data_IF_577227098553
#
_entry.id   IF_577227098553
#
_cell.length_a   1.000
_cell.length_b   1.000
_cell.length_c   1.000
_cell.angle_alpha   90.00
_cell.angle_beta   90.00
_cell.angle_gamma   90.00
#
_symmetry.space_group_name_H-M   'P 1'
#
loop_
_entity.id
_entity.type
_entity.pdbx_description
1 polymer ?
#
# COMPACT_ATOMS: atom_id res chain seq x y z
N UNK A 1 13.13 7.14 30.10
CA UNK A 1 12.97 6.71 28.77
C UNK A 1 13.31 4.77 28.58
N UNK A 2 14.75 4.51 29.08
CA UNK A 2 15.15 3.64 28.88
C UNK A 2 14.68 2.43 30.20
N UNK A 3 14.41 2.87 31.01
CA UNK A 3 13.63 1.69 31.97
C UNK A 3 12.46 1.40 31.70
N UNK A 4 11.47 2.37 30.61
CA UNK A 4 10.10 1.98 30.09
C UNK A 4 10.36 0.58 29.02
N UNK A 5 11.44 1.02 28.34
CA UNK A 5 11.91 0.25 27.44
C UNK A 5 12.25 -1.39 27.32
N UNK A 6 13.27 -1.29 28.57
CA UNK A 6 13.89 -2.46 29.82
C UNK A 6 12.53 -3.46 30.12
N UNK A 7 11.30 -2.69 30.50
CA UNK A 7 9.89 -2.97 30.87
C UNK A 7 9.42 -3.79 29.33
N UNK A 8 9.49 -3.67 28.19
CA UNK A 8 9.22 -4.62 27.22
C UNK A 8 9.84 -5.96 27.30
N UNK A 9 10.18 -6.25 27.76
CA UNK A 9 11.70 -7.51 28.06
C UNK A 9 10.52 -8.63 27.78
N UNK A 10 10.08 -9.07 26.65
CA UNK A 10 9.37 -10.70 26.30
C UNK A 10 8.49 -10.24 25.25
N UNK A 11 8.41 -9.38 24.70
CA UNK A 11 7.94 -8.31 23.59
C UNK A 11 8.89 -8.23 22.77
N UNK A 12 9.70 -7.56 23.29
CA UNK A 12 11.55 -6.95 22.38
C UNK A 12 12.43 -8.06 23.07
N UNK A 13 13.49 -8.46 21.86
CA UNK A 13 14.48 -8.77 22.33
C UNK A 13 15.63 -7.80 22.80
N UNK A 14 16.41 -8.97 23.48
CA UNK A 14 17.53 -8.27 24.50
C UNK A 14 18.50 -7.36 23.55
N UNK A 15 18.62 -7.59 22.28
CA UNK A 15 19.42 -7.26 21.53
C UNK A 15 18.85 -5.94 21.35
N UNK A 16 17.48 -5.48 20.36
CA UNK A 16 16.55 -4.78 20.52
C UNK A 16 16.44 -3.68 21.23
N UNK A 17 16.42 -4.62 22.72
CA UNK A 17 16.33 -3.13 24.15
C UNK A 17 17.36 -2.37 24.29
N UNK A 18 18.62 -3.50 23.86
CA UNK A 18 20.07 -2.64 24.28
C UNK A 18 20.31 -1.19 22.90
N UNK A 19 20.02 -1.57 22.07
CA UNK A 19 20.25 -0.91 20.80
C UNK A 19 19.19 0.09 21.11
N UNK A 20 17.82 0.12 21.27
CA UNK A 20 17.08 1.09 21.87
C UNK A 20 17.36 2.18 22.87
N UNK A 21 17.59 1.33 23.96
CA UNK A 21 18.18 2.29 25.02
C UNK A 21 19.63 3.00 24.61
N UNK A 22 20.52 2.49 23.98
CA UNK A 22 21.87 3.36 23.15
C UNK A 22 21.62 4.57 22.80
N UNK A 23 20.86 4.16 21.55
CA UNK A 23 20.14 5.21 20.92
C UNK A 23 19.55 6.40 21.46
N UNK A 24 18.77 5.76 22.55
CA UNK A 24 18.09 7.11 23.17
C UNK A 24 18.88 8.02 24.08
N UNK A 25 20.09 7.02 24.61
CA UNK A 25 21.19 7.84 25.85
C UNK A 25 21.69 8.33 24.66
N UNK A 26 22.09 8.01 23.72
CA UNK A 26 23.07 9.02 22.59
C UNK A 26 22.03 10.65 22.13
N UNK A 27 20.99 10.21 22.14
CA UNK A 27 20.09 11.15 21.33
C UNK A 27 19.50 12.20 22.46
N UNK A 28 19.47 11.94 24.21
CA UNK A 28 19.26 12.59 25.16
C UNK A 28 20.66 13.09 25.86
N UNK A 29 22.14 12.94 25.21
CA UNK A 29 23.14 13.40 25.32
C UNK A 29 23.67 14.68 24.24
N UNK A 30 22.73 14.43 23.34
CA UNK A 30 22.44 15.43 22.30
C UNK A 30 21.28 16.60 22.84
N UNK A 31 20.58 17.01 23.68
CA UNK A 31 19.59 17.19 24.24
C UNK A 31 18.35 16.84 23.79
N UNK A 32 18.32 16.17 23.20
CA UNK A 32 16.91 15.81 22.26
C UNK A 32 16.69 16.28 20.67
N UNK A 33 18.02 17.31 20.66
CA UNK A 33 17.69 18.36 19.40
C UNK A 33 18.09 17.67 18.09
N UNK A 34 17.24 18.19 17.26
CA UNK A 34 17.89 17.26 15.93
C UNK A 34 16.50 16.20 15.16
N UNK A 35 17.38 15.74 14.33
CA UNK A 35 16.45 14.56 13.71
C UNK A 35 17.65 13.30 14.47
N UNK A 36 16.79 12.53 14.84
CA UNK A 36 17.45 11.18 16.19
C UNK A 36 17.96 10.27 15.23
N UNK A 37 18.95 10.01 15.50
CA UNK A 37 19.79 8.74 14.74
C UNK A 37 19.35 7.34 15.45
N UNK A 38 18.78 6.50 15.07
CA UNK A 38 17.93 5.47 15.62
C UNK A 38 18.88 3.86 14.71
N UNK A 39 19.83 4.53 13.99
CA UNK A 39 20.55 3.22 13.61
C UNK A 39 20.82 1.76 14.13
N UNK A 40 21.08 1.75 15.23
CA UNK A 40 21.23 0.72 15.90
C UNK A 40 19.69 -0.24 16.43
N UNK A 41 18.77 0.77 16.65
CA UNK A 41 17.38 0.80 16.99
C UNK A 41 16.86 -0.23 15.54
N UNK A 42 17.08 0.67 14.69
CA UNK A 42 16.62 0.34 13.23
C UNK A 42 16.84 -1.09 12.95
N UNK A 43 18.36 -1.69 12.99
CA UNK A 43 19.28 -2.46 12.47
C UNK A 43 18.72 -3.96 13.64
N UNK A 44 18.21 -3.74 14.78
CA UNK A 44 18.05 -4.76 15.85
C UNK A 44 16.58 -4.78 16.23
N UNK A 45 15.34 -4.37 14.58
CA UNK A 45 14.38 -5.00 14.72
C UNK A 45 14.03 -6.46 13.88
N UNK A 46 13.29 -7.27 14.60
CA UNK A 46 13.21 -8.65 14.38
C UNK A 46 12.42 -9.05 12.91
N UNK A 47 12.12 -9.63 12.23
CA UNK A 47 10.73 -10.09 11.83
C UNK A 47 10.66 -11.20 12.73
N UNK A 48 9.50 -11.17 13.01
CA UNK A 48 8.89 -12.05 14.23
C UNK A 48 8.63 -13.61 12.90
N UNK A 49 8.65 -14.60 13.21
CA UNK A 49 8.14 -15.60 13.28
C UNK A 49 6.46 -15.91 13.02
N UNK A 50 5.75 -16.39 12.29
CA UNK A 50 4.69 -16.61 12.73
C UNK A 50 4.37 -16.95 14.06
N UNK A 51 3.02 -16.63 14.65
CA UNK A 51 2.58 -16.99 16.08
C UNK A 51 3.24 -16.20 16.96
N UNK A 52 4.41 -15.47 16.40
CA UNK A 52 5.47 -14.64 17.50
C UNK A 52 4.68 -13.40 17.89
N UNK A 53 4.95 -12.75 18.79
CA UNK A 53 4.58 -11.14 19.72
C UNK A 53 6.06 -10.46 19.00
N UNK A 54 5.53 -9.53 18.85
CA UNK A 54 7.04 -8.51 18.37
C UNK A 54 6.63 -6.91 19.03
N UNK A 55 7.37 -6.33 19.68
CA UNK A 55 7.08 -4.28 19.73
C UNK A 55 8.26 -3.79 19.42
N UNK A 56 7.98 -2.51 19.13
CA UNK A 56 8.66 -1.54 18.69
C UNK A 56 8.38 -0.22 20.02
N UNK A 57 9.71 0.50 20.23
CA UNK A 57 9.05 1.77 21.15
C UNK A 57 10.42 2.47 20.63
N UNK A 58 10.21 3.89 19.84
CA UNK A 58 11.29 4.47 19.43
C UNK A 58 10.25 5.47 18.22
N UNK A 59 11.18 6.97 17.99
CA UNK A 59 11.25 7.65 16.70
C UNK A 59 10.54 6.94 15.92
N UNK A 60 9.47 7.26 14.99
CA UNK A 60 8.60 6.78 13.41
C UNK A 60 8.51 8.01 13.03
N UNK A 61 8.69 8.13 11.70
CA UNK A 61 7.93 8.70 10.85
C UNK A 61 6.38 7.52 10.07
N UNK A 62 5.61 8.08 10.27
CA UNK A 62 4.22 7.24 9.89
C UNK A 62 3.62 7.51 8.44
N UNK A 63 4.05 6.43 7.66
CA UNK A 63 3.76 6.70 6.54
C UNK A 63 2.13 6.87 6.18
N UNK A 64 1.70 7.48 5.37
CA UNK A 64 0.13 7.87 5.20
C UNK A 64 -1.03 8.54 6.68
N UNK A 65 -0.01 8.82 7.44
CA UNK A 65 -0.32 9.72 8.13
C UNK A 65 -0.90 11.49 7.49
N UNK A 66 -1.73 11.74 8.80
CA UNK A 66 -1.95 13.28 8.72
C UNK A 66 -0.61 14.49 9.33
N UNK A 67 0.50 13.21 9.82
CA UNK A 67 1.76 14.15 9.98
C UNK A 67 2.90 13.57 9.98
N UNK A 68 3.65 14.51 8.90
CA UNK A 68 5.25 13.58 8.71
C UNK A 68 6.06 13.79 9.42
N UNK A 69 6.09 14.25 10.75
CA UNK A 69 6.89 14.59 11.34
C UNK A 69 7.73 13.35 12.61
N UNK A 70 8.41 13.46 12.84
CA UNK A 70 9.22 12.64 13.48
C UNK A 70 8.14 11.97 15.28
N UNK A 71 7.68 11.42 15.25
CA UNK A 71 7.17 11.09 16.67
C UNK A 71 7.75 9.55 17.19
N UNK A 72 8.17 9.89 19.01
CA UNK A 72 8.12 8.36 19.44
C UNK A 72 6.94 8.08 19.97
N UNK A 73 6.60 6.36 19.07
CA UNK A 73 5.54 5.84 18.82
C UNK A 73 6.16 4.45 19.98
N UNK A 74 4.82 3.71 20.38
CA UNK A 74 5.33 2.47 21.01
C UNK A 74 3.98 1.50 20.60
N UNK A 75 4.08 0.53 19.90
CA UNK A 75 3.08 -0.75 19.47
C UNK A 75 3.91 -2.24 20.08
N UNK A 76 2.73 -2.67 19.68
CA UNK A 76 3.02 -4.10 20.00
C UNK A 76 1.97 -4.93 18.92
N UNK A 77 2.90 -6.14 18.00
CA UNK A 77 2.36 -6.93 16.59
C UNK A 77 2.05 -8.30 17.13
N UNK A 78 1.25 -9.05 16.91
CA UNK A 78 1.28 -10.69 16.94
C UNK A 78 1.15 -11.25 15.53
N UNK A 79 3.06 -11.62 14.57
CA UNK A 79 2.59 -12.10 13.62
C UNK A 79 1.54 -13.22 13.42
N UNK A 80 0.42 -13.10 12.46
CA UNK A 80 -0.17 -14.66 12.05
C UNK A 80 -0.44 -14.41 10.70
N UNK A 81 0.15 -14.96 10.02
CA UNK A 81 -0.02 -15.41 8.77
C UNK A 81 -1.25 -16.44 8.17
N UNK A 82 -1.92 -16.20 7.25
CA UNK A 82 -2.75 -16.20 6.67
C UNK A 82 -3.06 -18.24 6.86
N UNK A 83 -4.01 -18.71 7.29
CA UNK A 83 -3.96 -20.39 6.61
C UNK A 83 -4.02 -20.48 5.11
N UNK A 84 -4.30 -19.92 4.27
CA UNK A 84 -3.95 -20.05 2.92
C UNK A 84 -2.38 -19.44 2.56
N UNK A 85 -1.46 -19.34 3.14
CA UNK A 85 -0.45 -18.79 2.78
C UNK A 85 0.46 -20.38 2.24
N UNK A 86 0.29 -21.48 2.84
CA UNK A 86 1.51 -22.93 1.87
C UNK A 86 0.15 -22.72 1.14
N UNK A 87 -1.19 -22.45 0.50
CA UNK A 87 -1.58 -22.75 -1.24
C UNK A 87 -0.82 -21.66 -2.04
N UNK A 88 -0.96 -20.64 -1.37
CA UNK A 88 -0.23 -19.24 -1.87
C UNK A 88 1.25 -19.36 -2.17
N UNK A 89 1.80 -19.87 -1.37
CA UNK A 89 3.21 -20.17 -1.57
C UNK A 89 3.33 -21.11 -2.73
N UNK A 90 2.42 -22.21 -2.55
CA UNK A 90 2.45 -23.25 -3.87
C UNK A 90 2.70 -22.77 -5.21
N UNK A 91 1.20 -21.85 -5.40
CA UNK A 91 0.75 -21.35 -6.30
C UNK A 91 1.29 -20.21 -7.02
N UNK A 92 2.27 -19.33 -6.37
CA UNK A 92 2.45 -18.07 -6.30
C UNK A 92 4.26 -18.32 -5.48
N UNK A 93 5.13 -18.99 -5.96
CA UNK A 93 6.12 -19.13 -4.90
C UNK A 93 7.60 -17.88 -5.31
N UNK A 94 7.12 -17.34 -4.02
CA UNK A 94 7.63 -15.89 -3.74
C UNK A 94 8.72 -16.10 -3.36
N UNK A 95 10.04 -15.28 -4.28
CA UNK A 95 10.87 -15.44 -4.53
C UNK A 95 12.05 -14.47 -3.39
N UNK A 96 11.23 -13.47 -2.73
CA UNK A 96 11.95 -13.46 -1.61
C UNK A 96 10.81 -12.49 -0.46
N UNK A 97 10.20 -13.73 0.03
CA UNK A 97 9.05 -12.98 0.83
C UNK A 97 9.53 -12.54 2.24
N UNK A 98 9.98 -11.17 2.06
CA UNK A 98 10.27 -10.47 3.54
C UNK A 98 9.25 -9.98 4.37
N UNK A 99 7.89 -9.45 3.71
CA UNK A 99 6.79 -9.21 4.49
C UNK A 99 6.16 -10.21 5.48
N UNK A 100 5.85 -9.70 6.72
CA UNK A 100 5.05 -10.38 7.85
C UNK A 100 3.69 -9.86 7.72
N UNK A 101 2.36 -10.81 7.74
CA UNK A 101 1.26 -10.64 8.10
C UNK A 101 1.18 -10.35 9.56
N UNK A 102 0.58 -9.13 10.51
CA UNK A 102 0.26 -9.09 11.45
C UNK A 102 -0.53 -8.34 12.05
N UNK A 103 -0.87 -8.39 13.38
CA UNK A 103 -2.27 -7.96 13.81
C UNK A 103 -1.49 -6.80 14.74
N UNK A 104 -1.70 -5.78 14.61
CA UNK A 104 -1.40 -4.57 15.56
C UNK A 104 -2.49 -4.78 16.76
N UNK A 105 -1.64 -5.13 18.11
CA UNK A 105 -2.36 -5.28 19.19
C UNK A 105 -2.68 -4.17 20.33
N UNK A 106 -1.81 -3.26 20.05
CA UNK A 106 -1.82 -2.39 20.85
C UNK A 106 -0.97 -1.08 20.77
N UNK A 107 -1.40 0.08 20.28
CA UNK A 107 -0.45 1.07 19.86
C UNK A 107 -0.58 2.77 20.55
N UNK A 108 0.14 3.57 20.47
CA UNK A 108 0.31 4.64 20.67
C UNK A 108 -0.42 5.49 19.57
N UNK A 109 -0.99 6.69 20.23
CA UNK A 109 -2.28 7.26 19.48
C UNK A 109 -1.88 7.53 18.11
N UNK A 110 -0.76 7.83 17.53
CA UNK A 110 -0.32 8.30 16.15
C UNK A 110 -0.38 7.08 15.16
N UNK A 111 -0.29 5.82 15.63
CA UNK A 111 -0.76 4.53 14.94
C UNK A 111 -2.03 4.17 14.96
N UNK A 112 -2.47 4.36 16.41
CA UNK A 112 -4.28 4.25 16.29
C UNK A 112 -5.25 4.71 16.23
N UNK A 113 -4.79 6.09 15.84
CA UNK A 113 -6.00 6.97 15.04
C UNK A 113 -5.63 7.20 13.82
N UNK A 114 -4.36 7.25 13.18
CA UNK A 114 -3.85 7.57 12.06
C UNK A 114 -4.16 6.36 11.10
N UNK A 115 -3.53 6.54 9.33
CA UNK A 115 -3.80 5.71 8.76
C UNK A 115 -2.32 5.00 8.08
N UNK A 116 -2.00 5.15 8.97
CA UNK A 116 -0.22 4.07 9.18
C UNK A 116 -0.94 2.44 9.32
N UNK A 117 -0.49 1.86 8.10
CA UNK A 117 -0.52 0.22 8.20
C UNK A 117 0.47 -0.51 8.19
N UNK A 118 1.57 0.19 8.11
CA UNK A 118 2.92 -0.72 7.74
C UNK A 118 3.87 0.39 8.52
N UNK A 119 4.94 -0.80 8.66
CA UNK A 119 6.18 -0.40 9.54
C UNK A 119 7.33 -0.81 8.81
N UNK A 120 8.09 -0.65 7.94
CA UNK A 120 9.59 -0.45 7.97
C UNK A 120 10.91 -0.18 8.29
N UNK A 121 11.79 -0.68 8.24
CA UNK A 121 13.15 0.22 9.12
C UNK A 121 13.06 1.33 8.37
N UNK A 122 12.98 1.71 7.07
CA UNK A 122 12.54 3.26 6.68
C UNK A 122 11.85 4.63 7.64
N UNK A 123 10.81 4.00 8.44
CA UNK A 123 10.19 4.74 8.97
C UNK A 123 11.10 4.94 10.21
N UNK A 124 12.29 4.32 10.90
CA UNK A 124 12.75 4.58 11.95
C UNK A 124 13.90 5.45 11.31
N UNK A 125 14.17 7.36 12.12
CA UNK A 125 15.38 7.75 11.88
C UNK A 125 16.57 7.29 12.19
N UNK A 126 17.29 7.51 11.07
CA UNK A 126 18.85 7.13 10.87
C UNK A 126 19.38 8.34 10.01
N UNK A 127 21.27 8.36 10.68
CA UNK A 127 22.13 8.40 9.93
C UNK A 127 22.30 8.01 8.92
N UNK A 128 22.46 6.62 9.03
CA UNK A 128 22.69 6.13 7.29
C UNK A 128 21.43 5.92 6.50
N UNK A 129 21.85 5.60 5.10
CA UNK A 129 20.49 5.10 4.49
C UNK A 129 20.42 4.14 4.57
N UNK A 130 18.66 3.34 4.71
CA UNK A 130 18.73 2.12 4.35
C UNK A 130 18.60 1.46 3.57
N UNK A 131 19.69 0.07 3.15
CA UNK A 131 20.10 -0.49 2.06
C UNK A 131 19.63 -1.62 2.16
N UNK A 132 18.63 -2.61 3.57
CA UNK A 132 18.48 -3.85 3.43
C UNK A 132 16.61 -3.47 4.27
N UNK A 133 16.27 -3.87 4.13
CA UNK A 133 14.84 -4.49 4.12
C UNK A 133 14.65 -5.62 5.35
N UNK A 134 14.87 -5.26 6.46
CA UNK A 134 14.96 -6.77 7.32
C UNK A 134 13.69 -7.28 7.86
N UNK A 135 12.79 -6.06 8.00
CA UNK A 135 11.26 -6.51 8.44
C UNK A 135 10.42 -5.67 7.47
N UNK A 136 8.79 -5.92 7.72
CA UNK A 136 8.30 -5.78 6.95
C UNK A 136 6.98 -5.97 7.87
N UNK A 137 6.41 -5.16 9.17
CA UNK A 137 5.14 -5.25 9.56
C UNK A 137 3.82 -4.97 8.66
N UNK A 138 3.11 -5.76 8.25
CA UNK A 138 1.62 -5.09 8.14
C UNK A 138 0.56 -5.04 8.76
N UNK A 139 0.02 -4.26 9.51
CA UNK A 139 -1.14 -3.84 10.31
C UNK A 139 -2.43 -4.16 9.92
N UNK A 140 -2.64 -5.77 8.68
CA UNK A 140 -3.56 -5.81 8.07
C UNK A 140 -5.17 -6.07 9.24
N UNK A 141 -5.16 -6.06 10.11
CA UNK A 141 -6.36 -6.00 10.91
C UNK A 141 -6.72 -4.04 11.21
N UNK A 142 -6.57 -3.26 10.70
CA UNK A 142 -6.51 -2.19 10.91
C UNK A 142 -7.71 -2.00 9.16
N UNK A 143 -7.58 -2.89 8.35
CA UNK A 143 -8.68 -2.81 7.15
C UNK A 143 -9.47 -3.00 7.70
N UNK A 144 -10.29 -3.47 8.39
CA UNK A 144 -11.64 -3.49 8.87
C UNK A 144 -12.46 -2.22 8.62
N UNK A 145 -11.77 -1.82 9.55
CA UNK A 145 -12.40 -0.01 9.55
C UNK A 145 -11.95 0.47 8.27
N UNK A 146 -10.84 0.57 7.62
CA UNK A 146 -10.76 1.09 6.18
C UNK A 146 -11.65 0.67 5.23
N UNK A 147 -11.70 -0.59 5.20
CA UNK A 147 -12.77 -1.02 4.22
C UNK A 147 -14.27 -0.54 4.51
N UNK A 148 -14.14 -0.58 5.67
CA UNK A 148 -15.79 -0.22 5.94
C UNK A 148 -16.06 1.84 5.23
N UNK A 149 -14.99 2.15 5.70
CA UNK A 149 -14.51 3.51 4.93
C UNK A 149 -14.92 3.80 3.25
N UNK A 150 -14.27 2.43 2.49
CA UNK A 150 -14.31 2.46 1.35
C UNK A 150 -15.88 2.23 0.70
N UNK A 151 -16.52 1.35 1.69
CA UNK A 151 -17.98 1.19 0.86
C UNK A 151 -19.13 2.10 1.58
N UNK A 152 -18.63 2.65 2.26
CA UNK A 152 -19.23 4.01 2.40
C UNK A 152 -19.02 5.42 1.62
N UNK A 153 -17.42 5.76 0.79
CA UNK A 153 -17.53 5.99 -0.31
C UNK A 153 -18.53 5.86 -1.83
N UNK A 154 -17.86 4.24 -1.65
CA UNK A 154 -18.72 3.46 -2.89
C UNK A 154 -20.34 3.53 -2.68
N UNK A 155 -21.14 3.77 -1.58
CA UNK A 155 -22.48 3.97 -1.42
C UNK A 155 -23.13 5.25 -1.91
N UNK A 156 -21.92 6.13 -1.09
CA UNK A 156 -22.25 7.35 -1.93
C UNK A 156 -21.84 8.10 -3.02
N UNK A 157 -21.31 7.32 -3.95
CA UNK A 157 -20.79 7.64 -5.05
C UNK A 157 -21.43 7.32 -6.00
N UNK A 158 -21.81 5.62 -5.75
CA UNK A 158 -22.50 4.34 -6.89
C UNK A 158 -23.89 4.18 -6.87
N UNK A 159 -24.31 4.85 -5.28
CA UNK A 159 -25.68 4.52 -4.81
C UNK A 159 -25.73 2.90 -4.19
N UNK A 160 -26.35 2.54 -3.83
CA UNK A 160 -26.69 1.02 -3.22
C UNK A 160 -26.61 -0.13 -3.78
N UNK A 161 -25.84 -0.75 -3.41
CA UNK A 161 -25.75 -1.79 -4.20
C UNK A 161 -24.49 -2.45 -5.10
N UNK A 162 -23.76 -3.48 -5.92
CA UNK A 162 -22.93 -3.15 -6.61
C UNK A 162 -22.41 -1.95 -8.16
N UNK A 163 -21.52 -1.29 -8.13
CA UNK A 163 -21.28 -0.64 -9.03
C UNK A 163 -21.13 -1.36 -9.94
N UNK A 164 -20.71 -2.38 -10.44
CA UNK A 164 -20.64 -3.48 -11.40
C UNK A 164 -21.69 -3.89 -12.09
N UNK A 165 -21.28 -3.60 -13.59
CA UNK A 165 -22.42 -4.10 -14.33
C UNK A 165 -22.61 -5.65 -14.30
N UNK A 166 -23.89 -5.90 -14.27
CA UNK A 166 -24.36 -7.21 -14.15
C UNK A 166 -24.50 -8.08 -13.05
N UNK A 167 -23.68 -7.19 -12.01
CA UNK A 167 -23.74 -7.77 -10.36
C UNK A 167 -24.76 -6.92 -9.69
N UNK A 168 -25.61 -7.82 -8.72
CA UNK A 168 -26.76 -6.70 -7.68
C UNK A 168 -26.03 -6.09 -6.22
N UNK A 169 -24.86 -7.19 -6.01
CA UNK A 169 -24.61 -6.83 -4.15
C UNK A 169 -22.95 -6.97 -4.88
N UNK A 170 -22.25 -6.63 -4.42
CA UNK A 170 -20.67 -6.62 -3.71
C UNK A 170 -20.03 -7.95 -3.03
N UNK A 171 -19.63 -8.30 -3.26
CA UNK A 171 -19.27 -10.37 -2.40
C UNK A 171 -18.40 -9.39 -1.23
N UNK A 172 -17.79 -8.59 -0.97
CA UNK A 172 -16.78 -7.99 -0.10
C UNK A 172 -17.72 -7.06 0.65
N UNK A 173 -18.99 -7.15 0.64
CA UNK A 173 -20.10 -6.66 1.58
C UNK A 173 -20.38 -7.32 2.71
N UNK A 174 -20.31 -7.10 3.77
CA UNK A 174 -20.27 -7.63 4.59
C UNK A 174 -20.08 -9.25 5.48
N UNK A 175 -18.45 -8.33 4.80
CA UNK A 175 -17.69 -9.77 5.08
C UNK A 175 -17.13 -9.67 7.01
N UNK A 176 -17.19 -10.88 7.51
CA UNK A 176 -16.86 -10.84 8.87
C UNK A 176 -14.93 -9.83 9.19
N UNK A 177 -15.03 -9.55 10.44
CA UNK A 177 -13.53 -9.25 10.03
C UNK A 177 -12.21 -10.22 10.21
N UNK A 178 -12.23 -11.36 10.31
CA UNK A 178 -11.56 -12.68 10.01
C UNK A 178 -11.36 -12.58 8.93
N UNK A 179 -11.98 -12.68 8.17
CA UNK A 179 -11.97 -13.07 6.52
C UNK A 179 -11.53 -12.10 6.00
N UNK A 180 -11.87 -10.49 6.44
CA UNK A 180 -11.27 -9.04 5.97
C UNK A 180 -9.73 -8.88 6.29
N UNK A 181 -9.60 -9.80 7.74
CA UNK A 181 -7.56 -9.79 7.91
C UNK A 181 -7.13 -11.11 7.06
N UNK A 182 -7.68 -11.96 6.77
CA UNK A 182 -7.04 -13.09 5.89
C UNK A 182 -7.24 -12.71 4.32
N UNK A 183 -8.25 -11.72 3.59
CA UNK A 183 -7.80 -11.44 2.58
C UNK A 183 -6.94 -10.42 1.95
N UNK A 184 -7.06 -9.67 3.35
CA UNK A 184 -5.99 -8.81 3.14
C UNK A 184 -4.34 -9.38 3.01
N UNK A 185 -4.42 -10.46 4.21
CA UNK A 185 -3.13 -10.91 4.09
C UNK A 185 -3.01 -11.41 2.90
N UNK A 186 -4.12 -12.00 2.08
CA UNK A 186 -3.49 -12.54 0.64
C UNK A 186 -3.37 -11.25 -0.33
N UNK A 187 -4.13 -10.30 -0.39
CA UNK A 187 -4.00 -9.36 -1.57
C UNK A 187 -2.38 -8.42 -0.92
N UNK A 188 -1.90 -8.72 -0.05
CA UNK A 188 -0.46 -8.08 0.47
C UNK A 188 0.38 -9.30 0.38
N UNK A 189 0.31 -10.54 0.32
CA UNK A 189 0.65 -11.60 -0.66
C UNK A 189 1.35 -11.53 -2.18
N UNK A 190 0.09 -10.96 -2.76
CA UNK A 190 0.18 -11.64 -4.44
C UNK A 190 0.67 -9.93 -4.64
N UNK A 191 0.30 -8.86 -3.92
CA UNK A 191 0.88 -7.54 -4.53
C UNK A 191 2.52 -7.75 -4.18
N UNK A 192 2.81 -7.99 -3.08
CA UNK A 192 4.54 -8.53 -3.15
C UNK A 192 5.24 -9.43 -3.94
N UNK A 193 4.48 -10.41 -4.28
CA UNK A 193 4.95 -11.45 -4.79
C UNK A 193 4.92 -10.58 -6.37
N UNK A 194 4.15 -9.86 -7.25
CA UNK A 194 4.03 -9.55 -8.35
C UNK A 194 5.09 -8.57 -8.48
N UNK A 195 5.33 -7.43 -7.54
CA UNK A 195 7.20 -6.76 -7.27
C UNK A 195 7.81 -7.76 -7.95
N UNK A 196 8.03 -8.60 -7.40
CA UNK A 196 9.38 -9.73 -8.10
C UNK A 196 9.19 -10.80 -9.43
N UNK A 197 7.91 -10.35 -10.20
CA UNK A 197 7.33 -10.64 -11.74
C UNK A 197 7.91 -9.97 -12.52
N UNK A 198 7.87 -10.18 -13.83
CA UNK A 198 7.66 -9.26 -15.09
C UNK A 198 9.42 -8.87 -15.60
N UNK A 199 9.43 -7.79 -16.55
CA UNK A 199 10.21 -7.58 -17.30
C UNK A 199 11.93 -7.17 -16.43
N UNK A 200 11.02 -6.68 -15.40
CA UNK A 200 12.21 -5.37 -14.46
C UNK A 200 11.67 -5.86 -12.80
N UNK A 201 11.84 -6.88 -12.36
CA UNK A 201 11.43 -7.17 -11.00
C UNK A 201 12.22 -5.65 -10.01
N UNK A 202 11.18 -5.01 -9.28
CA UNK A 202 11.13 -4.91 -8.15
C UNK A 202 13.43 -4.24 -7.56
N UNK A 203 12.96 -5.90 -6.67
CA UNK A 203 14.36 -6.09 -5.95
C UNK A 203 15.48 -6.07 -6.90
N UNK A 204 15.56 -6.18 -8.06
CA UNK A 204 16.52 -5.55 -9.13
C UNK A 204 16.86 -4.18 -9.42
N UNK A 205 15.86 -3.70 -9.56
CA UNK A 205 15.87 -2.19 -9.69
C UNK A 205 15.49 -1.34 -8.85
N UNK A 206 15.81 -1.25 -7.05
CA UNK A 206 14.75 -0.70 -6.64
C UNK A 206 14.34 0.74 -6.73
N UNK A 207 16.32 1.70 -6.82
CA UNK A 207 16.51 2.76 -6.45
C UNK A 207 15.48 3.69 -8.14
N UNK A 208 15.65 2.79 -8.97
CA UNK A 208 14.55 3.41 -10.19
C UNK A 208 13.13 3.42 -9.83
N UNK A 209 12.89 1.60 -9.59
CA UNK A 209 11.32 2.32 -9.35
C UNK A 209 10.33 2.79 -8.08
N UNK A 210 11.58 2.76 -7.32
CA UNK A 210 10.70 3.19 -6.08
C UNK A 210 10.71 5.29 -6.14
N UNK A 211 11.32 5.23 -7.26
CA UNK A 211 10.90 6.94 -7.47
C UNK A 211 9.62 7.13 -8.23
N UNK A 212 9.11 8.17 -7.77
CA UNK A 212 8.03 8.80 -8.02
C UNK A 212 6.78 8.36 -9.02
N UNK A 213 7.47 8.03 -10.33
CA UNK A 213 6.76 8.12 -11.54
C UNK A 213 6.58 6.72 -12.23
N UNK A 214 8.21 6.04 -12.52
CA UNK A 214 8.52 4.57 -12.46
C UNK A 214 7.50 3.50 -11.42
N UNK A 215 7.46 4.62 -9.68
CA UNK A 215 6.91 3.51 -9.12
C UNK A 215 5.42 3.33 -8.97
N UNK A 216 4.80 4.83 -9.56
CA UNK A 216 3.36 4.94 -9.76
C UNK A 216 3.07 3.82 -10.75
N UNK A 217 3.48 3.69 -11.61
CA UNK A 217 3.35 2.70 -12.56
C UNK A 217 4.08 0.95 -12.24
N UNK A 218 4.59 1.08 -11.41
CA UNK A 218 4.88 -0.34 -10.52
C UNK A 218 3.54 -0.54 -10.01
N UNK A 219 3.36 -0.15 -8.36
CA UNK A 219 2.26 -0.30 -8.18
C UNK A 219 0.99 -0.31 -8.69
N UNK A 220 0.70 0.41 -9.81
CA UNK A 220 -0.42 -0.09 -10.35
C UNK A 220 -0.42 -1.38 -11.42
N UNK A 221 0.74 -1.97 -11.87
CA UNK A 221 0.96 -2.81 -12.34
C UNK A 221 1.10 -4.20 -11.55
N UNK A 222 1.47 -4.08 -10.33
CA UNK A 222 1.59 -4.90 -9.31
C UNK A 222 0.02 -5.35 -8.93
N UNK A 223 -1.17 -4.58 -8.50
CA UNK A 223 -2.00 -4.28 -8.48
C UNK A 223 -3.30 -4.65 -9.27
N UNK A 224 -2.45 -4.44 -10.54
CA UNK A 224 -3.71 -5.24 -11.70
C UNK A 224 -3.42 -6.36 -12.11
N UNK A 225 -2.03 -6.97 -11.91
CA UNK A 225 -1.80 -8.30 -12.15
C UNK A 225 -2.17 -9.05 -10.82
N UNK A 226 -2.71 -8.84 -9.43
CA UNK A 226 -3.06 -9.32 -8.57
C UNK A 226 -4.46 -9.16 -8.81
N UNK A 227 -5.13 -8.41 -9.05
CA UNK A 227 -6.84 -8.54 -9.59
C UNK A 227 -7.00 -9.41 -11.10
N UNK A 228 -6.39 -9.64 -11.88
CA UNK A 228 -6.64 -10.22 -12.85
C UNK A 228 -6.11 -12.17 -12.42
N UNK A 229 -4.97 -12.72 -11.30
CA UNK A 229 -4.90 -13.62 -10.27
C UNK A 229 -6.57 -14.10 -10.04
N UNK A 230 -6.05 -12.50 -9.22
CA UNK A 230 -7.75 -13.26 -7.96
C UNK A 230 -9.14 -13.11 -9.18
N UNK A 231 -9.43 -12.53 -9.88
CA UNK A 231 -10.64 -12.74 -11.02
C UNK A 231 -10.69 -14.34 -11.36
N UNK A 232 -9.15 -14.97 -12.33
CA UNK A 232 -9.24 -15.92 -13.09
C UNK A 232 -8.66 -16.86 -12.46
N UNK A 233 -8.08 -16.98 -11.82
CA UNK A 233 -7.96 -18.31 -10.69
C UNK A 233 -8.13 -18.15 -9.69
N UNK A 234 -7.62 -19.71 -8.94
CA UNK A 234 -8.31 -20.03 -7.29
C UNK A 234 -7.37 -19.47 -6.63
N UNK A 235 -7.33 -18.17 -6.56
CA UNK A 235 -6.94 -17.46 -5.37
C UNK A 235 -7.62 -17.70 -4.15
N UNK A 236 -7.07 -18.09 -3.02
CA UNK A 236 -8.18 -17.71 -1.69
C UNK A 236 -8.55 -16.52 -1.28
N UNK A 237 -10.05 -16.24 -0.60
CA UNK A 237 -10.19 -14.92 -1.30
C UNK A 237 -10.17 -14.10 -2.59
N UNK A 238 -10.00 -14.50 -3.21
CA UNK A 238 -9.97 -13.90 -4.73
C UNK A 238 -11.09 -12.72 -4.81
N UNK A 239 -11.99 -13.40 -4.84
CA UNK A 239 -13.15 -12.69 -5.10
C UNK A 239 -13.48 -11.68 -4.39
N UNK A 240 -12.83 -11.38 -3.09
CA UNK A 240 -13.38 -10.28 -2.31
C UNK A 240 -11.97 -8.97 -2.62
N UNK A 241 -11.05 -9.74 -2.67
CA UNK A 241 -9.64 -9.39 -2.67
C UNK A 241 -9.64 -8.46 -3.96
N UNK A 242 -10.42 -8.96 -5.66
CA UNK A 242 -10.68 -8.17 -6.57
C UNK A 242 -11.26 -7.15 -6.30
N UNK A 243 -12.45 -7.11 -5.79
CA UNK A 243 -13.25 -5.81 -5.06
C UNK A 243 -12.49 -4.86 -4.25
N UNK A 244 -11.54 -5.12 -3.26
CA UNK A 244 -10.54 -4.86 -2.23
C UNK A 244 -9.74 -3.46 -3.27
N UNK A 245 -8.80 -4.09 -4.47
CA UNK A 245 -8.29 -3.78 -5.00
C UNK A 245 -8.72 -2.31 -6.19
N UNK A 246 -10.18 -2.97 -6.68
CA UNK A 246 -10.62 -2.02 -7.47
C UNK A 246 -11.74 -0.44 -6.93
N UNK A 247 -12.34 -1.25 -5.62
CA UNK A 247 -13.28 -0.12 -5.03
C UNK A 247 -12.07 0.84 -4.27
N UNK A 248 -10.58 0.29 -3.89
CA UNK A 248 -10.14 1.35 -3.14
C UNK A 248 -9.53 2.11 -4.01
N UNK A 249 -8.64 1.62 -4.86
CA UNK A 249 -7.87 2.33 -6.27
C UNK A 249 -8.62 3.35 -7.01
N UNK A 250 -9.69 2.96 -7.23
CA UNK A 250 -10.97 3.98 -8.23
C UNK A 250 -11.65 5.00 -6.97
N UNK A 251 -12.03 4.79 -5.35
CA UNK A 251 -12.99 5.31 -4.96
C UNK A 251 -12.20 6.02 -3.69
N UNK A 252 -11.24 4.85 -2.68
CA UNK A 252 -11.21 5.06 -1.31
C UNK A 252 -9.85 6.41 -1.55
N UNK A 253 -8.89 5.53 -2.32
CA UNK A 253 -7.61 6.49 -2.18
C UNK A 253 -7.60 7.97 -2.83
N UNK A 254 -8.30 8.06 -4.17
CA UNK A 254 -8.10 9.31 -4.66
C UNK A 254 -9.50 10.56 -3.39
N UNK A 255 -9.97 9.63 -2.93
CA UNK A 255 -11.04 10.35 -1.68
C UNK A 255 -10.10 11.41 -0.74
N UNK A 256 -8.84 10.80 -0.11
CA UNK A 256 -7.92 10.88 0.74
C UNK A 256 -7.38 12.64 0.98
N UNK A 257 -7.46 13.37 1.73
CA UNK A 257 -6.32 14.41 1.79
C UNK A 257 -5.18 14.44 0.90
N UNK A 258 -5.31 15.44 -0.10
CA UNK A 258 -3.98 15.93 -0.58
C UNK A 258 -3.59 15.07 -1.56
N UNK A 259 -4.73 14.65 -2.48
CA UNK A 259 -4.53 13.07 -3.15
C UNK A 259 -3.75 13.35 -4.40
N UNK A 260 -3.17 14.69 -4.43
CA UNK A 260 -2.28 15.20 -5.55
C UNK A 260 -0.42 14.60 -5.55
N UNK A 261 -0.47 14.40 -3.47
CA UNK A 261 0.89 14.21 -3.03
C UNK A 261 1.23 12.70 -2.08
N UNK A 262 -0.39 11.76 -2.52
CA UNK A 262 -0.28 10.66 -2.16
C UNK A 262 0.11 9.78 -3.05
N UNK A 263 0.88 8.47 -2.77
CA UNK A 263 1.23 7.48 -3.94
C UNK A 263 0.09 6.71 -4.39
N UNK A 264 -0.54 6.33 -3.46
CA UNK A 264 -1.75 5.53 -4.22
C UNK A 264 -3.25 5.65 -4.80
N UNK A 265 -3.64 7.74 -3.91
CA UNK A 265 -4.17 8.61 -5.06
C UNK A 265 -4.10 8.10 -6.56
N UNK A 266 -2.25 8.46 -7.02
CA UNK A 266 -2.42 8.72 -8.01
C UNK A 266 -1.79 7.72 -9.34
N UNK A 267 -2.13 6.12 -8.39
CA UNK A 267 -2.39 4.93 -8.77
C UNK A 267 -3.66 4.57 -9.23
N UNK A 268 -4.67 5.24 -8.09
CA UNK A 268 -6.20 5.51 -8.37
C UNK A 268 -6.29 6.27 -9.56
N UNK A 269 -5.78 7.29 -9.61
CA UNK A 269 -6.78 8.03 -10.92
C UNK A 269 -6.10 7.85 -12.05
N UNK A 270 -4.70 6.97 -12.26
CA UNK A 270 -4.02 6.65 -13.41
C UNK A 270 -5.29 5.45 -13.65
N UNK A 271 -5.62 4.66 -12.73
CA UNK A 271 -6.50 3.29 -13.00
C UNK A 271 -7.56 3.86 -13.40
N UNK A 272 -8.52 4.74 -12.81
CA UNK A 272 -9.44 5.50 -13.47
C UNK A 272 -9.43 6.08 -14.49
N UNK A 273 -8.74 6.58 -14.96
CA UNK A 273 -8.20 7.36 -16.48
C UNK A 273 -8.56 6.85 -17.64
N UNK A 274 -7.30 4.61 -17.46
CA UNK A 274 -7.48 4.17 -18.07
C UNK A 274 -8.86 3.54 -18.58
N UNK A 275 -9.75 3.29 -17.31
CA UNK A 275 -10.76 2.48 -17.54
C UNK A 275 -12.01 3.27 -17.80
N UNK A 276 -12.07 4.81 -17.84
CA UNK A 276 -12.94 5.72 -18.04
C UNK A 276 -12.62 5.75 -19.89
N UNK A 277 -11.45 5.75 -20.57
CA UNK A 277 -11.22 5.88 -21.76
C UNK A 277 -11.38 4.67 -22.26
N UNK A 278 -12.03 3.33 -21.60
CA UNK A 278 -12.39 2.12 -22.43
C UNK A 278 -13.78 2.04 -21.69
N UNK A 279 -14.85 3.10 -21.37
CA UNK A 279 -16.03 3.31 -21.39
C UNK A 279 -16.38 2.45 -19.84
N UNK A 280 -15.52 2.00 -18.94
CA UNK A 280 -15.45 1.02 -18.19
C UNK A 280 -15.62 2.15 -17.01
N UNK A 281 -15.53 3.21 -16.35
CA UNK A 281 -15.89 4.25 -15.43
C UNK A 281 -15.80 4.98 -16.01
N UNK A 282 -17.65 5.04 -16.08
CA UNK A 282 -19.13 6.30 -16.11
C UNK A 282 -19.83 6.57 -15.07
N UNK A 283 -20.50 7.31 -15.52
CA UNK A 283 -21.29 8.38 -14.85
C UNK A 283 -22.89 7.92 -15.14
N UNK A 284 -24.17 7.86 -14.65
CA UNK A 284 -25.38 7.57 -15.24
C UNK A 284 -25.81 8.98 -15.43
N UNK A 285 -27.19 9.13 -15.73
CA UNK A 285 -27.74 10.13 -15.62
C UNK A 285 -28.68 10.34 -14.24
N UNK A 286 -28.45 10.00 -13.26
CA UNK A 286 -28.28 10.79 -12.14
C UNK A 286 -27.21 10.70 -11.24
N UNK A 287 -25.97 10.94 -12.08
CA UNK A 287 -24.37 11.35 -11.26
C UNK A 287 -24.10 10.13 -11.04
N UNK A 288 -24.48 9.03 -10.68
CA UNK A 288 -23.69 8.08 -9.95
C UNK A 288 -22.75 7.07 -11.07
N UNK A 289 -21.42 6.54 -10.22
CA UNK A 289 -20.41 5.79 -10.64
C UNK A 289 -20.87 5.16 -10.96
N UNK A 290 -20.75 4.33 -12.08
CA UNK A 290 -20.76 2.54 -13.32
C UNK A 290 -18.94 2.18 -13.21
N UNK A 291 -19.01 1.09 -13.42
CA UNK A 291 -18.29 0.01 -13.54
C UNK A 291 -18.55 -0.98 -14.55
N UNK A 292 -17.80 -1.32 -15.74
CA UNK A 292 -18.20 -2.15 -16.21
C UNK A 292 -18.09 -3.55 -15.52
N UNK A 293 -18.64 -4.77 -16.00
CA UNK A 293 -18.40 -5.66 -16.15
C UNK A 293 -16.92 -6.36 -15.28
N UNK A 294 -16.98 -6.94 -14.59
CA UNK A 294 -15.39 -7.49 -13.58
C UNK A 294 -14.67 -8.13 -14.81
N UNK A 295 -15.06 -9.29 -15.46
CA UNK A 295 -14.69 -9.68 -16.92
C UNK A 295 -13.83 -8.66 -17.53
N UNK A 296 -14.69 -7.55 -18.09
CA UNK A 296 -14.51 -6.54 -18.96
C UNK A 296 -12.81 -5.34 -18.18
N UNK A 297 -13.12 -5.39 -16.86
CA UNK A 297 -12.20 -4.79 -16.38
C UNK A 297 -10.82 -5.50 -16.37
N UNK A 298 -10.77 -7.08 -16.73
CA UNK A 298 -9.78 -7.39 -16.28
C UNK A 298 -9.08 -7.49 -17.65
N UNK A 299 -9.86 -7.82 -18.94
CA UNK A 299 -9.45 -7.58 -19.73
C UNK A 299 -8.66 -6.21 -20.50
N UNK A 300 -9.56 -5.25 -19.80
CA UNK A 300 -8.93 -4.10 -20.04
C UNK A 300 -7.68 -3.67 -19.70
N UNK A 301 -7.69 -4.42 -17.71
CA UNK A 301 -6.09 -3.81 -17.26
C UNK A 301 -5.04 -4.55 -17.58
N UNK A 302 -5.40 -5.69 -18.13
CA UNK A 302 -4.35 -7.02 -18.95
C UNK A 302 -3.76 -5.76 -20.21
N UNK A 303 -4.43 -5.09 -21.04
CA UNK A 303 -3.75 -4.38 -21.75
C UNK A 303 -3.23 -3.36 -21.38
N UNK A 304 -3.52 -2.77 -20.07
CA UNK A 304 -2.40 -1.66 -19.35
C UNK A 304 -1.02 -2.48 -19.01
N UNK A 305 -1.33 -3.43 -18.41
CA UNK A 305 -0.35 -4.46 -17.56
C UNK A 305 0.50 -4.63 -18.94
N UNK A 306 0.43 -4.49 -19.63
CA UNK A 306 1.26 -5.01 -21.03
C UNK A 306 1.92 -4.01 -21.62
N UNK A 307 1.18 -2.98 -21.49
CA UNK A 307 1.87 -1.40 -22.09
C UNK A 307 2.83 -1.12 -20.96
N UNK A 308 2.54 -1.30 -20.11
CA UNK A 308 3.51 -0.97 -18.60
C UNK A 308 4.76 -2.05 -18.89
N UNK A 309 4.72 -3.26 -18.85
CA UNK A 309 5.97 -4.38 -19.31
C UNK A 309 6.48 -4.00 -20.25
N UNK A 310 6.12 -3.83 -21.52
CA UNK A 310 6.54 -3.40 -22.50
C UNK A 310 7.63 -1.86 -22.22
N UNK A 311 7.60 -0.93 -21.91
CA UNK A 311 8.25 -0.11 -21.00
C UNK A 311 9.33 -0.84 -20.23
N UNK A 312 8.96 -1.62 -19.33
CA UNK A 312 9.93 -2.18 -18.43
C UNK A 312 11.05 -3.09 -19.32
N UNK A 313 10.45 -3.43 -20.26
CA UNK A 313 11.60 -3.84 -20.92
C UNK A 313 12.91 -2.97 -21.91
N UNK A 314 13.07 -2.12 -21.27
CA UNK A 314 14.06 -0.95 -21.90
C UNK A 314 14.54 -1.11 -20.74
N UNK A 315 16.22 -1.45 -21.23
CA UNK A 315 17.10 -1.86 -19.92
C UNK A 315 18.11 -0.46 -19.73
N UNK A 316 17.91 0.22 -20.64
CA UNK A 316 18.70 1.74 -20.56
C UNK A 316 17.67 2.43 -18.77
N UNK A 317 18.59 3.05 -17.99
CA UNK A 317 17.54 3.06 -16.71
C UNK A 317 17.38 4.48 -17.29
N UNK A 318 17.92 5.16 -17.88
CA UNK A 318 17.54 6.40 -18.45
C UNK A 318 16.42 6.96 -19.16
N UNK A 319 16.20 5.65 -20.30
CA UNK A 319 15.07 5.68 -21.42
C UNK A 319 13.99 5.07 -20.82
N UNK A 320 14.17 4.13 -19.80
CA UNK A 320 13.24 3.35 -19.11
C UNK A 320 12.62 4.98 -18.32
N UNK A 321 13.05 5.25 -17.28
CA UNK A 321 12.40 6.34 -16.98
C UNK A 321 11.45 7.37 -17.81
N UNK A 322 12.51 8.13 -18.81
CA UNK A 322 11.71 9.00 -20.17
C UNK A 322 10.48 8.31 -20.40
N UNK A 323 10.31 6.66 -21.09
CA UNK A 323 9.41 6.12 -21.60
C UNK A 323 8.12 5.94 -20.36
N UNK A 324 8.50 5.79 -18.87
CA UNK A 324 7.26 5.83 -18.02
C UNK A 324 6.80 7.22 -17.85
N UNK A 325 7.56 8.13 -17.89
CA UNK A 325 7.10 9.74 -17.30
C UNK A 325 5.94 9.82 -18.37
N UNK A 326 6.82 9.31 -19.73
CA UNK A 326 5.81 10.08 -21.22
C UNK A 326 4.40 8.87 -21.45
N UNK A 327 4.56 7.91 -21.25
CA UNK A 327 3.53 7.17 -20.98
C UNK A 327 2.30 7.47 -19.80
N UNK A 328 2.91 7.97 -18.48
CA UNK A 328 2.13 8.53 -17.14
C UNK A 328 1.37 9.73 -17.69
N UNK A 329 2.42 11.10 -18.11
CA UNK A 329 1.62 11.88 -18.74
C UNK A 329 1.42 12.28 -19.82
N UNK A 330 1.45 11.14 -20.77
CA UNK A 330 0.78 11.03 -22.30
C UNK A 330 -0.74 10.58 -22.04
N UNK A 331 -0.86 9.88 -21.37
CA UNK A 331 -1.97 8.16 -21.37
C UNK A 331 -2.64 8.46 -20.11
N UNK A 332 -2.22 8.61 -18.54
CA UNK A 332 -2.91 8.88 -17.41
C UNK A 332 -3.10 9.95 -16.65
N UNK A 333 -2.15 10.23 -16.26
CA UNK A 333 -2.16 11.78 -15.61
C UNK A 333 -1.81 13.12 -16.22
N UNK A 334 -1.73 14.16 -15.69
CA UNK A 334 -1.75 15.47 -15.85
C UNK A 334 -0.49 15.85 -15.33
N UNK A 335 0.46 16.48 -16.30
CA UNK A 335 1.80 17.50 -15.19
C UNK A 335 0.99 17.93 -14.07
N UNK A 336 1.80 17.97 -13.34
CA UNK A 336 2.07 18.96 -11.72
C UNK A 336 2.18 20.81 -12.69
N UNK A 337 1.74 21.21 -12.35
CA UNK A 337 1.61 23.01 -12.19
C UNK A 337 2.82 23.36 -11.68
N UNK A 338 3.16 22.77 -10.32
CA UNK A 338 4.17 22.91 -10.01
C UNK A 338 4.76 22.28 -8.50
N UNK A 339 5.32 22.57 -7.35
CA UNK A 339 5.75 22.05 -6.03
C UNK A 339 4.10 22.44 -4.94
N UNK A 340 4.10 21.86 -4.20
CA UNK A 340 4.49 19.93 -3.98
C UNK A 340 3.83 19.13 -4.76
N UNK A 341 2.76 19.25 -5.75
CA UNK A 341 2.14 18.01 -6.13
C UNK A 341 3.00 17.30 -6.87
N UNK A 342 2.57 16.14 -6.54
CA UNK A 342 3.37 14.94 -7.91
C UNK A 342 2.71 14.82 -8.95
N UNK A 343 1.83 15.05 -9.73
CA UNK A 343 1.04 15.42 -10.42
C UNK A 343 0.06 15.79 -10.40
N UNK A 344 -0.93 16.56 -11.61
CA UNK A 344 -1.84 17.19 -11.90
C UNK A 344 -3.45 16.71 -12.08
N UNK A 345 -3.57 15.60 -11.49
CA UNK A 345 -4.52 14.72 -11.41
C UNK A 345 -4.76 14.36 -12.67
N UNK A 346 -5.75 13.66 -12.55
CA UNK A 346 -6.02 12.59 -14.35
C UNK A 346 -6.77 13.16 -15.57
N UNK A 347 -6.60 12.26 -16.30
CA UNK A 347 -6.58 13.46 -17.69
C UNK A 347 -8.17 13.07 -17.82
N UNK A 348 -8.87 11.48 -16.87
CA UNK A 348 -10.53 11.88 -17.50
C UNK A 348 -11.11 12.68 -16.57
N UNK A 349 -12.09 13.25 -16.62
CA UNK A 349 -13.31 14.09 -16.08
C UNK A 349 -13.28 13.92 -14.25
N UNK A 350 -12.76 14.97 -13.68
CA UNK A 350 -12.62 14.88 -12.55
C UNK A 350 -13.84 14.05 -11.96
N UNK A 351 -14.90 14.98 -12.62
CA UNK A 351 -16.40 14.53 -11.51
C UNK A 351 -16.95 12.91 -11.95
N UNK A 352 -16.03 12.33 -12.45
CA UNK A 352 -15.52 10.82 -12.03
C UNK A 352 -15.24 10.42 -10.25
N UNK A 353 -15.12 10.84 -9.73
CA UNK A 353 -14.18 10.68 -8.15
C UNK A 353 -15.08 11.78 -7.15
N UNK A 354 -16.00 12.79 -7.76
CA UNK A 354 -17.09 13.67 -6.63
C UNK A 354 -16.06 14.70 -6.51
N UNK A 355 -17.66 15.88 -6.05
CA UNK A 355 -16.77 17.12 -5.69
C UNK A 355 -15.89 17.60 -4.73
N UNK A 356 -15.82 16.36 -3.80
CA UNK A 356 -14.75 16.44 -2.75
C UNK A 356 -13.28 16.31 -2.93
N UNK A 357 -13.07 15.45 -4.35
CA UNK A 357 -11.49 15.53 -4.76
C UNK A 357 -11.28 16.77 -4.84
N UNK A 358 -10.36 17.39 -4.69
CA UNK A 358 -9.70 18.62 -4.91
C UNK A 358 -8.12 18.11 -5.36
N UNK A 359 -7.80 18.30 -6.40
CA UNK A 359 -7.23 18.29 -7.25
C UNK A 359 -6.56 19.70 -7.95
#
# INVERSE_FOLDING_TARGET
MCTAVEGMRGLMPQEQIAATCKDLRAWQDTGCEGVPHFDATRDSVPAPRDGEAAAFVGPVTLPNSDRHDVHIEAFSVIREDPESTPALQAAYPHPKAVFQSTRLLSASRGLREGNCVVFFPENIPSATRCTDQNFAWFFFNRHTEIYAQTLAITERLCGPGSPFEGEDTLVSADVDPEDTYQARCVWGYMHDYFHHTGPRPLDQHLAIKTTWRPGLLEELKVDMLSAIACFEEDVPYGRIVFEYIILERLLRYPAQPEPLRNFDAGTGFALGTWLASQGLFTQDDQGRRCLGSKARIVESVRELVGLIEEIERTEDDAAYRSAAVDFLFGTLLRRPEGKPDRYGGPLAPLGLWGSEVHV
#
